data_IF_571802854927
#
_entry.id   IF_571802854927
#
_cell.length_a   1.000
_cell.length_b   1.000
_cell.length_c   1.000
_cell.angle_alpha   90.00
_cell.angle_beta   90.00
_cell.angle_gamma   90.00
#
_symmetry.space_group_name_H-M   'P 1'
#
loop_
_entity.id
_entity.type
_entity.pdbx_description
1 polymer ?
#
# COMPACT_ATOMS: atom_id res chain seq x y z
N UNK A 1 46.92 43.65 -33.55
CA UNK A 1 45.78 43.74 -34.91
C UNK A 1 45.24 42.89 -34.59
N UNK A 2 44.15 42.86 -33.98
CA UNK A 2 42.75 42.33 -34.26
C UNK A 2 43.06 40.83 -34.46
N UNK A 3 42.17 39.47 -33.80
CA UNK A 3 40.80 39.33 -32.76
C UNK A 3 40.73 37.80 -32.89
N UNK A 4 39.72 37.59 -32.29
CA UNK A 4 38.96 36.51 -31.76
C UNK A 4 40.38 35.01 -31.66
N UNK A 5 39.28 34.57 -29.97
CA UNK A 5 38.36 34.21 -28.96
C UNK A 5 38.00 33.07 -29.10
N UNK A 6 38.44 32.24 -28.55
CA UNK A 6 37.03 31.20 -27.85
C UNK A 6 37.38 30.14 -28.44
N UNK A 7 37.78 29.09 -27.32
CA UNK A 7 37.50 27.62 -27.19
C UNK A 7 36.09 26.94 -27.33
N UNK A 8 36.19 25.84 -27.65
CA UNK A 8 34.80 25.29 -28.26
C UNK A 8 35.23 24.36 -27.28
N UNK A 9 33.86 23.47 -26.37
CA UNK A 9 33.42 22.20 -25.82
C UNK A 9 32.63 21.86 -26.43
N UNK A 10 32.70 20.03 -27.07
CA UNK A 10 31.79 19.94 -27.65
C UNK A 10 31.66 18.50 -26.74
N UNK A 11 30.16 18.31 -25.67
CA UNK A 11 29.76 17.71 -25.06
C UNK A 11 28.89 16.47 -25.84
N UNK A 12 28.87 15.21 -26.03
CA UNK A 12 27.66 14.37 -26.14
C UNK A 12 27.38 14.20 -28.07
N UNK A 13 27.68 12.90 -27.95
CA UNK A 13 27.14 11.92 -28.94
C UNK A 13 25.74 11.78 -28.40
N UNK A 14 24.99 11.67 -29.29
CA UNK A 14 23.87 11.08 -28.82
C UNK A 14 23.27 9.94 -30.55
N UNK A 15 23.36 8.60 -29.99
CA UNK A 15 23.12 8.15 -31.30
C UNK A 15 21.37 7.76 -31.55
N UNK A 16 21.33 8.65 -32.57
CA UNK A 16 20.28 8.47 -33.43
C UNK A 16 20.30 8.05 -34.44
N UNK A 17 19.17 6.71 -33.89
CA UNK A 17 18.92 5.60 -34.21
C UNK A 17 18.29 6.13 -36.09
N UNK A 18 18.83 5.78 -36.92
CA UNK A 18 19.18 6.70 -38.17
C UNK A 18 17.25 6.60 -38.96
N UNK A 19 16.94 8.13 -38.58
CA UNK A 19 15.99 8.35 -39.79
C UNK A 19 16.07 8.01 -40.69
N UNK A 20 15.29 7.30 -41.30
CA UNK A 20 14.95 6.52 -42.79
C UNK A 20 15.18 8.05 -44.10
N UNK A 21 16.22 8.03 -44.74
CA UNK A 21 16.37 9.01 -45.41
C UNK A 21 14.90 9.42 -46.41
N UNK A 22 14.33 10.75 -45.68
CA UNK A 22 12.94 10.95 -46.56
C UNK A 22 13.22 11.32 -48.39
N UNK A 23 12.46 10.51 -48.80
CA UNK A 23 13.01 10.52 -50.79
C UNK A 23 12.39 11.97 -50.96
N UNK A 24 13.25 12.57 -52.04
CA UNK A 24 13.31 14.03 -52.92
C UNK A 24 11.77 13.65 -53.12
N UNK A 25 11.54 14.73 -53.15
CA UNK A 25 9.97 14.72 -53.70
C UNK A 25 9.59 14.88 -55.27
N UNK A 26 9.20 13.16 -55.47
CA UNK A 26 9.06 13.25 -57.02
C UNK A 26 7.92 12.33 -56.99
N UNK A 27 7.36 12.18 -58.43
CA UNK A 27 6.04 11.21 -59.28
C UNK A 27 6.79 9.80 -58.38
N UNK A 28 5.79 9.40 -57.52
CA UNK A 28 6.24 7.72 -56.66
C UNK A 28 4.48 7.45 -57.45
N UNK A 29 5.33 6.20 -58.59
CA UNK A 29 4.51 5.55 -59.19
C UNK A 29 4.55 3.99 -58.13
N UNK A 30 3.14 3.76 -57.77
CA UNK A 30 3.05 2.85 -57.28
C UNK A 30 1.97 1.74 -57.99
N UNK A 31 2.39 0.49 -58.30
CA UNK A 31 1.86 -0.60 -58.79
C UNK A 31 0.33 -0.62 -57.60
N UNK A 32 -0.39 -0.92 -58.74
CA UNK A 32 -2.02 -1.20 -57.96
C UNK A 32 -1.91 -2.09 -57.30
N UNK A 33 -1.20 -3.52 -57.06
CA UNK A 33 -1.39 -4.55 -56.76
C UNK A 33 -0.32 -4.20 -55.35
N UNK A 34 0.90 -3.21 -54.99
CA UNK A 34 1.24 -2.53 -54.40
C UNK A 34 0.54 -2.35 -53.02
N UNK A 35 0.13 -1.06 -53.83
CA UNK A 35 -0.99 -0.30 -53.35
C UNK A 35 -2.38 -1.15 -52.50
N UNK A 36 -2.86 -2.13 -53.36
CA UNK A 36 -3.87 -3.18 -52.67
C UNK A 36 -2.91 -3.54 -52.09
N UNK A 37 -1.91 -4.29 -51.43
CA UNK A 37 -1.67 -4.77 -50.75
C UNK A 37 -1.29 -3.97 -49.41
N UNK A 38 -0.44 -2.62 -49.55
CA UNK A 38 -0.52 -1.88 -48.41
C UNK A 38 -1.64 -1.52 -47.55
N UNK A 39 -2.92 -1.04 -48.09
CA UNK A 39 -4.17 -0.83 -48.14
C UNK A 39 -4.56 -2.14 -46.81
N UNK A 40 -4.23 -2.98 -47.43
CA UNK A 40 -4.64 -4.37 -46.78
C UNK A 40 -3.98 -4.89 -45.64
N UNK A 41 -2.78 -4.01 -45.70
CA UNK A 41 -1.76 -4.19 -44.14
C UNK A 41 -2.05 -3.10 -43.34
N UNK A 42 -2.43 -2.02 -43.99
CA UNK A 42 -2.80 -0.75 -43.03
C UNK A 42 -4.37 -1.01 -42.62
N UNK A 43 -5.30 -1.74 -43.25
CA UNK A 43 -6.29 -2.57 -42.73
C UNK A 43 -6.55 -3.30 -42.12
N UNK A 44 -5.67 -4.01 -41.47
CA UNK A 44 -5.55 -5.09 -40.22
C UNK A 44 -5.09 -4.60 -39.02
N UNK A 45 -6.18 -4.77 -38.41
CA UNK A 45 -6.36 -3.79 -36.62
C UNK A 45 -4.91 -4.65 -36.36
N UNK A 46 -3.77 -3.48 -35.93
CA UNK A 46 -3.00 -4.10 -34.64
C UNK A 46 -3.38 -5.29 -33.51
N UNK A 47 -2.71 -6.05 -33.75
CA UNK A 47 -3.37 -7.47 -32.36
C UNK A 47 -2.68 -6.78 -31.77
N UNK A 48 -3.82 -6.80 -30.28
CA UNK A 48 -3.56 -6.11 -29.13
C UNK A 48 -3.26 -7.38 -28.14
N UNK A 49 -1.84 -6.67 -27.20
CA UNK A 49 -1.44 -7.82 -26.50
C UNK A 49 -2.32 -8.28 -25.72
N UNK A 50 -2.45 -9.32 -25.43
CA UNK A 50 -2.92 -9.84 -24.10
C UNK A 50 -3.15 -9.56 -23.17
N UNK A 51 -4.01 -8.87 -22.40
CA UNK A 51 -4.00 -8.56 -21.00
C UNK A 51 -3.70 -9.48 -20.45
N UNK A 52 -3.47 -9.30 -19.39
CA UNK A 52 -3.14 -10.11 -17.77
C UNK A 52 -4.54 -10.08 -17.58
N UNK A 53 -5.05 -11.72 -17.11
CA UNK A 53 -6.47 -12.36 -16.65
C UNK A 53 -6.57 -10.76 -15.61
N UNK A 54 -5.07 -10.80 -14.68
CA UNK A 54 -6.12 -9.85 -13.29
C UNK A 54 -4.76 -8.25 -13.44
N UNK A 55 -4.93 -7.68 -13.55
CA UNK A 55 -4.47 -6.32 -13.52
C UNK A 55 -3.23 -5.91 -12.37
N UNK A 56 -3.65 -6.60 -11.44
CA UNK A 56 -2.66 -6.84 -10.07
C UNK A 56 -2.90 -7.86 -8.99
N UNK A 57 -1.68 -8.27 -8.33
CA UNK A 57 -1.46 -9.51 -7.17
C UNK A 57 -1.10 -8.38 -6.04
N UNK A 58 -1.81 -8.81 -4.71
CA UNK A 58 -1.21 -8.55 -3.48
C UNK A 58 -0.67 -9.63 -2.74
N UNK A 59 0.91 -9.80 -2.74
CA UNK A 59 1.90 -10.71 -2.27
C UNK A 59 2.00 -10.96 -0.76
N UNK A 60 1.93 -9.84 -0.26
CA UNK A 60 1.95 -9.41 1.45
C UNK A 60 1.13 -8.72 2.29
N UNK A 61 0.67 -8.87 3.07
CA UNK A 61 0.74 -7.28 4.09
C UNK A 61 0.65 -7.46 5.68
N UNK A 62 2.01 -6.85 5.92
CA UNK A 62 2.42 -6.95 7.22
C UNK A 62 1.52 -5.43 8.16
N UNK A 63 0.64 -5.77 8.99
CA UNK A 63 0.14 -4.72 10.19
C UNK A 63 1.00 -4.46 11.35
N UNK A 64 1.09 -3.78 11.61
CA UNK A 64 1.73 -2.85 13.19
C UNK A 64 1.22 -2.05 13.55
N UNK A 65 0.30 -2.36 14.98
CA UNK A 65 -0.21 -1.72 15.55
C UNK A 65 0.06 -1.65 17.19
N UNK A 66 -0.54 -0.10 17.43
CA UNK A 66 -0.21 -0.07 18.97
C UNK A 66 -1.70 0.66 19.75
N UNK A 67 -1.82 -0.08 20.54
CA UNK A 67 -3.31 0.37 21.63
C UNK A 67 -2.44 1.59 22.50
N UNK A 68 -2.95 3.18 22.12
CA UNK A 68 -2.39 4.03 22.36
C UNK A 68 -3.55 5.21 22.36
N UNK A 69 -3.98 6.17 23.74
CA UNK A 69 -4.84 6.71 24.34
C UNK A 69 -6.40 6.86 23.57
N UNK A 70 -7.10 5.66 23.84
CA UNK A 70 -8.14 5.17 23.03
C UNK A 70 -8.45 5.41 22.00
N UNK A 71 -7.28 4.32 20.89
CA UNK A 71 -7.21 4.37 19.55
C UNK A 71 -6.12 3.28 19.41
N UNK A 72 -6.65 2.92 18.35
CA UNK A 72 -5.30 1.54 17.82
C UNK A 72 -4.90 2.48 16.40
N UNK A 73 -3.81 2.42 16.63
CA UNK A 73 -2.57 3.31 15.65
C UNK A 73 -1.63 2.39 15.31
N UNK A 74 -0.83 2.64 14.33
CA UNK A 74 -0.09 1.89 13.37
C UNK A 74 0.13 1.98 11.58
N UNK A 75 1.21 1.00 11.70
CA UNK A 75 1.50 1.45 9.63
C UNK A 75 1.09 0.00 9.26
N UNK A 76 -0.07 -0.29 7.99
CA UNK A 76 0.39 -1.14 7.15
C UNK A 76 1.05 -1.06 5.94
N UNK A 77 2.27 -2.49 6.17
CA UNK A 77 2.92 -2.24 4.60
C UNK A 77 1.77 -3.53 3.68
N UNK A 78 2.05 -3.07 2.60
CA UNK A 78 1.53 -3.66 1.18
C UNK A 78 2.22 -3.56 0.58
N UNK A 79 2.55 -5.22 -0.18
CA UNK A 79 3.43 -5.77 -1.26
C UNK A 79 2.71 -6.14 -2.30
N UNK A 80 3.05 -5.79 -3.59
CA UNK A 80 2.40 -6.63 -4.39
C UNK A 80 2.89 -6.57 -6.09
N UNK A 81 2.38 -6.81 -6.97
CA UNK A 81 3.09 -6.33 -8.37
C UNK A 81 1.73 -6.16 -9.54
N UNK A 82 1.93 -5.62 -10.51
CA UNK A 82 1.05 -4.81 -11.20
C UNK A 82 1.58 -5.45 -12.12
N UNK A 83 0.71 -6.43 -12.94
CA UNK A 83 0.66 -7.03 -14.42
C UNK A 83 0.50 -6.81 -15.27
N UNK A 84 -0.73 -5.41 -15.33
CA UNK A 84 -1.09 -4.24 -16.37
C UNK A 84 -0.10 -3.58 -16.72
N UNK A 85 -0.06 -3.26 -17.86
CA UNK A 85 0.74 -2.00 -18.91
C UNK A 85 -0.40 -0.98 -18.75
N UNK A 86 0.37 -0.08 -17.29
CA UNK A 86 -0.29 1.71 -17.76
C UNK A 86 -0.46 1.71 -16.30
N UNK A 87 -1.57 2.48 -15.75
CA UNK A 87 -2.11 3.13 -14.78
C UNK A 87 -3.18 1.80 -14.15
N UNK A 88 -2.93 1.87 -13.15
CA UNK A 88 -4.07 0.56 -12.35
C UNK A 88 -4.47 0.83 -11.07
N UNK A 89 -6.04 1.04 -10.72
CA UNK A 89 -6.14 1.40 -9.37
C UNK A 89 -6.32 0.01 -8.39
N UNK A 90 -5.41 -0.07 -7.48
CA UNK A 90 -5.21 -0.56 -6.45
C UNK A 90 -6.06 -0.31 -5.14
N UNK A 91 -6.64 -1.02 -4.93
CA UNK A 91 -7.38 -1.27 -3.55
C UNK A 91 -6.59 -1.22 -2.57
N UNK A 92 -6.18 -0.38 -1.13
CA UNK A 92 -5.02 -0.83 -0.50
C UNK A 92 -5.59 -1.11 0.67
N UNK A 93 -6.85 -0.50 1.63
CA UNK A 93 -7.47 -0.91 2.60
C UNK A 93 -9.00 -0.49 2.67
N UNK A 94 -9.92 -0.58 3.46
CA UNK A 94 -11.06 -0.27 3.97
C UNK A 94 -11.05 -0.02 5.24
N UNK A 95 -12.13 0.66 6.22
CA UNK A 95 -12.24 1.49 7.08
C UNK A 95 -11.30 1.66 8.22
N UNK A 96 -10.28 1.97 7.66
CA UNK A 96 -9.20 2.90 8.64
C UNK A 96 -9.41 3.79 8.42
N UNK A 97 -8.54 5.05 9.24
CA UNK A 97 -8.68 6.44 8.75
C UNK A 97 -6.96 6.41 8.57
N UNK A 98 -6.44 7.07 7.25
CA UNK A 98 -5.60 6.76 6.84
C UNK A 98 -4.47 8.18 7.13
N UNK A 99 -3.93 8.42 8.07
CA UNK A 99 -2.63 9.71 8.77
C UNK A 99 -1.73 10.03 7.69
N UNK A 100 -1.05 8.88 6.94
CA UNK A 100 -0.04 8.82 5.75
C UNK A 100 0.45 7.99 4.93
N UNK A 101 0.29 8.47 3.68
CA UNK A 101 0.62 6.86 2.67
C UNK A 101 2.14 7.53 1.71
N UNK A 102 2.62 6.05 1.97
CA UNK A 102 3.74 6.66 0.99
C UNK A 102 4.24 5.21 0.29
N UNK A 103 4.91 5.45 -0.73
CA UNK A 103 5.59 4.79 -1.77
C UNK A 103 6.70 4.68 -1.86
N UNK A 104 7.74 3.68 -1.55
CA UNK A 104 9.67 4.29 -2.05
C UNK A 104 9.56 5.40 -1.03
N UNK A 105 9.17 5.65 0.27
CA UNK A 105 9.37 6.97 1.00
C UNK A 105 8.84 8.13 0.17
N UNK A 106 7.77 8.13 -0.66
CA UNK A 106 7.50 8.82 -1.52
C UNK A 106 6.21 9.21 -1.24
N UNK A 107 5.45 10.41 -0.98
CA UNK A 107 3.57 11.04 -0.73
C UNK A 107 3.21 10.23 -1.91
N UNK A 108 1.90 9.51 -1.33
CA UNK A 108 1.27 8.52 -2.21
C UNK A 108 0.10 8.91 -2.34
N UNK A 109 -0.73 9.31 -3.74
CA UNK A 109 -1.98 9.90 -3.27
C UNK A 109 -3.12 9.15 -3.48
N UNK A 110 -3.98 9.28 -2.78
CA UNK A 110 -5.30 8.27 -2.47
C UNK A 110 -6.61 9.04 -2.72
N UNK A 111 -7.00 7.98 -3.25
CA UNK A 111 -8.78 8.49 -4.06
C UNK A 111 -9.35 7.25 -2.87
N UNK A 112 -10.59 7.77 -2.29
CA UNK A 112 -11.75 7.12 -1.89
C UNK A 112 -12.79 7.17 -2.49
N UNK A 113 -13.17 5.48 -2.78
CA UNK A 113 -14.10 5.00 -3.79
C UNK A 113 -14.46 3.76 -2.85
N UNK A 114 -16.06 4.22 -2.64
CA UNK A 114 -16.37 3.58 -1.65
C UNK A 114 -16.39 3.09 -0.15
N UNK A 115 -15.66 4.09 0.11
CA UNK A 115 -15.32 3.91 1.45
C UNK A 115 -13.68 2.85 1.51
N UNK A 116 -13.00 2.71 0.07
CA UNK A 116 -11.73 1.76 0.15
C UNK A 116 -10.90 2.86 -0.41
N UNK A 117 -10.28 3.50 0.20
CA UNK A 117 -8.29 3.64 0.15
C UNK A 117 -8.21 3.25 -1.52
N UNK A 118 -7.97 3.57 -2.33
CA UNK A 118 -7.40 3.10 -3.37
C UNK A 118 -6.13 4.46 -3.89
N UNK A 119 -4.72 3.49 -4.58
CA UNK A 119 -4.06 4.15 -5.03
C UNK A 119 -4.05 4.03 -6.75
N UNK A 120 -3.32 4.76 -7.17
CA UNK A 120 -3.07 4.36 -9.08
C UNK A 120 -1.50 4.30 -8.81
N UNK A 121 -1.58 3.24 -9.50
CA UNK A 121 0.20 3.27 -9.41
C UNK A 121 0.10 2.66 -10.95
N UNK A 122 1.33 2.79 -11.56
CA UNK A 122 1.85 2.70 -13.05
C UNK A 122 2.70 1.18 -13.28
N UNK A 123 2.11 0.36 -14.12
CA UNK A 123 3.02 -1.28 -14.07
C UNK A 123 2.99 -1.26 -15.56
N UNK A 124 3.73 -2.32 -15.86
CA UNK A 124 3.99 -3.51 -15.13
C UNK A 124 5.35 -3.27 -14.19
N UNK A 125 5.35 -3.62 -12.66
CA UNK A 125 6.14 -3.21 -11.66
C UNK A 125 6.11 -3.92 -10.18
N UNK A 126 6.79 -4.27 -9.58
CA UNK A 126 6.47 -4.64 -7.94
C UNK A 126 6.20 -3.69 -7.79
N UNK A 127 5.70 -3.27 -6.32
CA UNK A 127 5.17 -2.37 -5.87
C UNK A 127 5.17 -2.31 -3.95
N UNK A 128 5.41 -1.53 -3.02
CA UNK A 128 5.44 -1.71 -1.55
C UNK A 128 4.53 -0.20 -1.37
N UNK A 129 3.71 0.01 -0.49
CA UNK A 129 3.14 0.89 -0.03
C UNK A 129 3.28 0.82 1.61
N UNK A 130 3.09 1.96 2.31
CA UNK A 130 3.25 1.82 3.82
C UNK A 130 2.02 2.89 4.20
N UNK A 131 1.07 2.03 4.23
CA UNK A 131 0.29 3.60 5.20
C UNK A 131 0.29 3.35 6.48
N UNK A 132 0.17 4.76 7.27
CA UNK A 132 0.14 5.50 8.74
C UNK A 132 -1.40 5.24 8.73
N UNK A 133 -2.03 4.40 9.80
CA UNK A 133 -3.65 4.31 9.95
C UNK A 133 -3.70 4.38 11.40
N UNK A 134 -4.75 4.54 11.76
CA UNK A 134 -6.18 5.03 13.10
C UNK A 134 -7.38 4.01 12.49
N UNK A 135 -7.82 3.04 13.87
CA UNK A 135 -8.71 2.81 14.27
C UNK A 135 -9.32 2.84 15.26
N UNK A 136 -10.43 3.31 15.27
CA UNK A 136 -11.31 3.31 16.81
C UNK A 136 -11.48 1.96 17.22
N UNK A 137 -11.11 2.34 18.99
CA UNK A 137 -11.56 1.43 20.42
C UNK A 137 -12.09 1.31 21.05
N UNK A 138 -13.30 0.70 20.97
CA UNK A 138 -14.82 0.38 21.60
C UNK A 138 -13.91 -0.31 23.26
N UNK A 139 -14.48 0.90 24.31
CA UNK A 139 -14.06 0.53 26.06
C UNK A 139 -15.28 0.14 26.24
N UNK A 140 -15.79 -1.05 26.92
CA UNK A 140 -16.90 -1.52 27.75
C UNK A 140 -16.46 -2.08 28.94
N UNK A 141 -17.27 -1.92 29.80
CA UNK A 141 -16.83 -1.87 31.32
C UNK A 141 -15.77 -3.62 31.60
N UNK A 142 -14.88 -3.72 31.75
CA UNK A 142 -13.86 -4.79 32.09
C UNK A 142 -13.19 -5.35 30.88
N UNK A 143 -13.55 -4.42 29.04
CA UNK A 143 -13.26 -5.18 27.93
C UNK A 143 -12.86 -4.27 26.90
N UNK A 144 -11.77 -3.96 25.94
CA UNK A 144 -11.63 -2.93 25.05
C UNK A 144 -10.77 -4.02 23.73
N UNK A 145 -11.83 -3.63 22.48
CA UNK A 145 -12.06 -4.26 21.76
C UNK A 145 -12.01 -3.29 20.35
N UNK A 146 -11.48 -3.69 19.17
CA UNK A 146 -11.51 -3.08 17.71
C UNK A 146 -11.64 -3.91 16.24
N UNK A 147 -12.71 -4.26 15.81
CA UNK A 147 -12.66 -4.60 14.55
C UNK A 147 -11.04 -4.49 13.56
N UNK A 148 -10.37 -4.73 12.99
CA UNK A 148 -9.27 -4.77 12.08
C UNK A 148 -10.00 -5.31 10.43
N UNK A 149 -9.77 -4.07 9.47
CA UNK A 149 -10.03 -4.57 8.44
C UNK A 149 -8.57 -5.57 7.74
N UNK A 150 -8.88 -6.76 7.50
CA UNK A 150 -7.63 -7.21 6.96
C UNK A 150 -7.51 -7.21 5.46
N UNK A 151 -6.22 -6.62 4.71
CA UNK A 151 -6.18 -6.88 3.55
C UNK A 151 -6.70 -8.13 2.59
N UNK A 152 -6.95 -8.03 1.39
CA UNK A 152 -7.04 -9.26 0.48
C UNK A 152 -5.55 -9.66 -0.13
N UNK A 153 -4.67 -10.35 0.77
CA UNK A 153 -3.25 -10.91 0.35
C UNK A 153 -3.03 -12.52 0.28
N UNK A 154 -1.69 -12.47 -0.59
CA UNK A 154 -1.40 -13.81 -0.30
C UNK A 154 -1.15 -14.39 1.45
N UNK A 155 -0.41 -13.19 1.98
CA UNK A 155 -0.31 -13.28 3.29
C UNK A 155 -0.72 -12.24 4.29
N UNK A 156 -1.26 -12.25 5.40
CA UNK A 156 -1.12 -11.21 6.40
C UNK A 156 -0.88 -11.17 7.42
N UNK A 157 0.49 -10.66 8.39
CA UNK A 157 0.61 -10.89 9.70
C UNK A 157 0.40 -9.75 10.29
N UNK A 158 -0.17 -9.86 11.90
CA UNK A 158 -0.42 -8.77 12.23
C UNK A 158 0.67 -8.40 13.74
N UNK A 159 1.52 -7.78 14.06
CA UNK A 159 2.06 -7.41 14.86
C UNK A 159 1.11 -6.32 16.17
N UNK A 160 1.00 -6.59 17.13
CA UNK A 160 0.24 -5.75 18.13
C UNK A 160 0.35 -5.96 19.31
N UNK A 161 0.88 -4.43 19.89
CA UNK A 161 0.83 -3.87 21.08
C UNK A 161 -0.24 -3.17 21.60
N UNK A 162 -0.40 -4.11 22.79
CA UNK A 162 -1.68 -3.62 23.98
C UNK A 162 -1.32 -3.22 25.22
N UNK A 163 -2.09 -2.24 25.97
CA UNK A 163 -1.54 -2.34 27.65
C UNK A 163 -2.40 -3.35 28.59
N UNK A 164 -0.88 -2.54 29.75
CA UNK A 164 -1.38 -4.44 30.53
C UNK A 164 -0.39 -5.09 30.22
N UNK A 165 0.25 -5.57 31.33
CA UNK A 165 1.24 -6.56 31.49
C UNK A 165 0.29 -8.47 31.92
N UNK A 166 0.59 -9.56 30.75
CA UNK A 166 0.40 -10.40 30.34
C UNK A 166 -1.16 -10.14 30.14
N UNK A 167 -1.53 -9.49 29.38
CA UNK A 167 -3.16 -9.20 28.87
C UNK A 167 -3.32 -10.06 28.53
N UNK A 168 -4.21 -10.58 28.37
CA UNK A 168 -4.83 -11.87 27.48
C UNK A 168 -5.67 -11.18 26.29
N UNK A 169 -4.47 -11.02 25.04
CA UNK A 169 -5.40 -10.76 23.80
C UNK A 169 -6.04 -12.48 23.01
N UNK A 170 -7.63 -11.85 22.16
CA UNK A 170 -8.24 -12.47 21.62
C UNK A 170 -8.46 -11.86 20.39
N UNK A 171 -8.37 -13.06 19.31
CA UNK A 171 -8.59 -12.87 17.97
C UNK A 171 -9.49 -13.77 17.19
N UNK A 172 -10.52 -13.11 17.02
CA UNK A 172 -11.74 -13.77 16.35
C UNK A 172 -11.35 -14.61 14.78
N UNK A 173 -10.52 -14.38 14.12
CA UNK A 173 -10.35 -14.92 12.95
C UNK A 173 -8.68 -15.04 12.41
N UNK A 174 -8.11 -15.79 12.99
CA UNK A 174 -6.38 -15.86 13.04
C UNK A 174 -6.16 -17.09 13.96
N UNK A 175 -4.23 -16.81 14.06
CA UNK A 175 -3.53 -17.54 14.64
C UNK A 175 -2.66 -16.62 15.62
N UNK A 176 -2.84 -16.73 16.88
CA UNK A 176 -1.60 -15.51 17.54
C UNK A 176 -0.03 -16.87 17.14
N UNK A 177 0.83 -16.09 17.00
CA UNK A 177 2.13 -17.08 16.66
C UNK A 177 2.95 -16.59 18.06
N UNK A 178 2.75 -16.03 18.39
CA UNK A 178 3.79 -15.19 19.18
C UNK A 178 2.89 -14.40 20.59
N UNK A 179 3.97 -14.10 21.88
CA UNK A 179 3.42 -13.51 23.16
C UNK A 179 4.69 -12.66 23.85
N UNK A 180 4.93 -11.56 23.88
CA UNK A 180 6.22 -11.23 25.06
C UNK A 180 5.07 -10.13 25.91
N UNK A 181 5.55 -10.06 27.60
CA UNK A 181 5.08 -8.84 28.34
C UNK A 181 5.97 -7.78 28.38
N UNK A 182 6.45 -6.93 28.09
CA UNK A 182 7.40 -6.11 29.09
C UNK A 182 7.01 -4.87 29.18
N UNK A 183 7.64 -4.41 29.94
CA UNK A 183 7.08 -2.89 30.41
C UNK A 183 6.05 -2.13 30.35
N UNK A 184 5.07 -2.86 31.26
CA UNK A 184 3.54 -2.63 31.59
C UNK A 184 2.59 -2.78 30.05
N UNK A 185 3.70 -3.61 29.42
CA UNK A 185 2.48 -3.99 27.62
C UNK A 185 3.03 -5.21 27.16
N UNK A 186 1.90 -5.85 26.53
CA UNK A 186 1.80 -7.24 25.99
C UNK A 186 1.80 -7.01 24.44
N UNK A 187 2.79 -7.81 24.02
CA UNK A 187 3.44 -7.54 22.69
C UNK A 187 2.63 -9.03 22.08
N UNK A 188 2.12 -8.68 20.71
CA UNK A 188 1.85 -10.70 19.99
C UNK A 188 2.18 -10.15 18.79
N UNK A 189 2.14 -11.46 18.27
CA UNK A 189 2.60 -11.59 16.54
C UNK A 189 0.99 -12.70 16.16
N UNK A 190 0.83 -12.39 14.99
CA UNK A 190 -0.26 -13.11 14.53
C UNK A 190 -0.20 -13.78 13.18
N UNK A 191 -1.25 -14.73 12.45
CA UNK A 191 -1.18 -14.66 11.20
C UNK A 191 -2.78 -14.30 11.22
N UNK A 192 -3.37 -13.70 10.21
CA UNK A 192 -4.89 -13.24 9.63
C UNK A 192 -5.23 -14.34 8.73
N UNK A 193 -6.25 -14.31 8.84
CA UNK A 193 -7.31 -14.93 7.64
C UNK A 193 -7.57 -13.41 6.12
N UNK A 194 -6.66 -13.82 5.34
CA UNK A 194 -6.80 -12.62 4.39
C UNK A 194 -7.80 -12.34 3.45
N UNK A 195 -8.36 -11.31 3.82
CA UNK A 195 -9.61 -10.28 3.08
C UNK A 195 -10.82 -10.55 4.21
N UNK A 196 -11.01 -11.39 5.10
CA UNK A 196 -11.61 -11.31 6.31
C UNK A 196 -11.53 -10.23 7.31
N UNK A 197 -12.24 -9.21 7.85
CA UNK A 197 -11.97 -8.44 8.86
C UNK A 197 -12.33 -9.64 10.14
N UNK A 198 -11.36 -8.76 10.90
CA UNK A 198 -11.04 -9.63 12.44
C UNK A 198 -11.69 -8.78 13.64
N UNK A 199 -12.13 -9.18 14.77
CA UNK A 199 -12.67 -8.35 16.04
C UNK A 199 -11.14 -8.99 17.14
N UNK A 200 -10.72 -8.51 17.21
CA UNK A 200 -10.02 -8.20 18.35
C UNK A 200 -9.88 -7.74 19.55
N UNK A 201 -9.78 -8.24 20.82
CA UNK A 201 -10.61 -7.96 22.02
C UNK A 201 -9.32 -8.40 23.26
N UNK A 202 -10.05 -7.86 24.67
CA UNK A 202 -8.97 -8.32 26.00
C UNK A 202 -9.68 -7.79 27.14
N UNK A 203 -9.42 -8.19 28.37
CA UNK A 203 -9.84 -8.12 29.39
C UNK A 203 -8.82 -7.06 30.03
N UNK A 204 -9.85 -5.76 30.24
CA UNK A 204 -8.70 -4.65 31.11
C UNK A 204 -9.24 -4.46 32.49
N UNK A 205 -7.94 -4.86 33.28
CA UNK A 205 -7.87 -4.40 34.76
C UNK A 205 -8.19 -2.97 35.17
N UNK A 206 -9.44 -2.60 35.56
CA UNK A 206 -9.58 -1.23 36.45
C UNK A 206 -8.67 -1.32 37.69
N UNK A 207 -7.61 -0.31 37.34
CA UNK A 207 -6.76 -0.35 38.69
C UNK A 207 -7.43 0.92 39.50
N UNK A 208 -8.43 0.91 39.88
CA UNK A 208 -9.25 1.46 41.03
C UNK A 208 -8.16 2.24 42.18
N UNK A 209 -7.67 3.49 41.56
CA UNK A 209 -6.46 3.93 42.80
C UNK A 209 -7.12 3.92 44.39
N UNK A 210 -6.55 3.19 45.28
CA UNK A 210 -6.67 2.93 46.18
C UNK A 210 -7.31 4.20 46.46
N UNK A 211 -8.20 4.61 47.20
CA UNK A 211 -8.48 5.75 48.32
C UNK A 211 -7.78 5.77 49.78
N UNK A 212 -6.80 6.33 49.99
CA UNK A 212 -6.30 6.18 51.15
C UNK A 212 -7.22 6.75 52.14
N UNK A 213 -7.66 5.62 53.25
CA UNK A 213 -8.75 6.69 54.69
C UNK A 213 -7.97 7.53 55.24
N UNK A 214 -8.55 8.79 55.31
CA UNK A 214 -7.97 9.69 56.04
C UNK A 214 -8.50 9.22 57.51
N UNK A 215 -7.39 9.17 58.10
CA UNK A 215 -7.83 8.90 60.08
C UNK A 215 -8.17 10.37 60.48
N UNK A 216 -9.68 10.75 60.85
CA UNK A 216 -9.71 11.21 62.03
C UNK A 216 -9.56 11.03 62.92
N UNK A 217 -8.55 11.60 63.18
CA UNK A 217 -8.34 11.54 65.01
C UNK A 217 -9.54 12.83 65.87
N UNK A 218 -10.04 11.58 66.59
CA UNK A 218 -11.07 12.06 67.35
C UNK A 218 -9.99 13.26 68.93
N UNK A 219 -10.83 13.94 69.29
CA UNK A 219 -10.01 15.01 70.72
C UNK A 219 -10.78 14.47 71.64
#
# INVERSE_FOLDING_TARGET
MVAWMLVLPCFAAADELARPPVPAAGNVTLPLDEYNRLIELAGKPARKPDAPPVPYTMKRADLKFRVANESVQGSVQLQGEILHKGATKIPLTTGMAILDARQEGKGLPLALENGTHTAVLVGPADFAVTLDAGLPLSIEAGRASFSLPVPSAGSVRLALVVPGDHTNVRISLGLITSRSSEKGQTAIEATLVPGQPTNIWWTTRETATPVVPKEMRFL
#
